data_IF_335333998958
#
_entry.id   IF_335333998958
#
_cell.length_a   1.000
_cell.length_b   1.000
_cell.length_c   1.000
_cell.angle_alpha   90.00
_cell.angle_beta   90.00
_cell.angle_gamma   90.00
#
_symmetry.space_group_name_H-M   'P 1'
#
loop_
_entity.id
_entity.type
_entity.pdbx_description
1 polymer ?
#
# COMPACT_ATOMS: atom_id res chain seq x y z
N UNK A 1 -30.06 -53.99 -24.89
CA UNK A 1 -30.68 -52.77 -25.84
C UNK A 1 -31.15 -52.08 -25.08
N UNK A 2 -30.26 -50.63 -24.87
CA UNK A 2 -30.34 -49.64 -24.26
C UNK A 2 -31.30 -48.39 -25.01
N UNK A 3 -32.44 -48.30 -24.22
CA UNK A 3 -33.62 -47.60 -24.82
C UNK A 3 -33.14 -46.35 -25.66
N UNK A 4 -33.72 -45.89 -26.83
CA UNK A 4 -33.28 -45.09 -27.89
C UNK A 4 -33.34 -43.88 -26.83
N UNK A 5 -34.36 -43.36 -25.90
CA UNK A 5 -34.78 -42.83 -24.60
C UNK A 5 -33.06 -42.39 -23.87
N UNK A 6 -32.42 -43.54 -23.54
CA UNK A 6 -31.74 -43.62 -22.53
C UNK A 6 -29.96 -43.44 -23.27
N UNK A 7 -30.22 -43.23 -24.82
CA UNK A 7 -29.22 -43.32 -25.60
C UNK A 7 -28.99 -42.09 -26.08
N UNK A 8 -30.26 -41.16 -26.21
CA UNK A 8 -30.11 -39.66 -25.91
C UNK A 8 -30.15 -39.13 -24.51
N UNK A 9 -30.16 -39.08 -23.67
CA UNK A 9 -29.86 -38.49 -22.34
C UNK A 9 -28.10 -38.63 -22.29
N UNK A 10 -27.82 -39.71 -22.39
CA UNK A 10 -26.54 -39.87 -22.94
C UNK A 10 -25.26 -38.75 -23.46
N UNK A 11 -26.00 -38.89 -25.00
CA UNK A 11 -25.96 -37.66 -25.90
C UNK A 11 -25.70 -36.12 -25.51
N UNK A 12 -26.78 -36.07 -24.43
CA UNK A 12 -27.17 -34.76 -23.30
C UNK A 12 -25.85 -34.32 -23.09
N UNK A 13 -26.00 -35.41 -21.85
CA UNK A 13 -24.92 -34.76 -20.91
C UNK A 13 -23.82 -35.07 -21.63
N UNK A 14 -23.35 -35.72 -22.54
CA UNK A 14 -21.78 -35.49 -22.97
C UNK A 14 -21.77 -34.37 -23.57
N UNK A 15 -22.32 -33.43 -24.48
CA UNK A 15 -22.80 -32.34 -25.08
C UNK A 15 -22.48 -31.01 -24.08
N UNK A 16 -23.56 -31.14 -22.76
CA UNK A 16 -23.42 -30.74 -21.86
C UNK A 16 -21.76 -30.36 -21.35
N UNK A 17 -21.43 -31.46 -21.08
CA UNK A 17 -20.15 -31.39 -21.12
C UNK A 17 -18.56 -30.79 -21.34
N UNK A 18 -18.94 -31.14 -22.74
CA UNK A 18 -17.96 -30.48 -23.51
C UNK A 18 -18.22 -29.35 -23.79
N UNK A 19 -19.66 -28.67 -23.79
CA UNK A 19 -19.76 -26.76 -23.87
C UNK A 19 -19.13 -26.53 -22.54
N UNK A 20 -19.42 -27.70 -21.46
CA UNK A 20 -18.40 -26.88 -19.83
C UNK A 20 -17.62 -26.83 -20.29
N UNK A 21 -16.62 -27.64 -20.76
CA UNK A 21 -15.52 -27.52 -20.83
C UNK A 21 -14.77 -26.66 -21.70
N UNK A 22 -15.33 -26.14 -22.76
CA UNK A 22 -14.70 -25.39 -24.16
C UNK A 22 -15.30 -24.09 -23.21
N UNK A 23 -16.30 -23.90 -22.70
CA UNK A 23 -16.38 -22.25 -22.08
C UNK A 23 -15.23 -21.76 -20.59
N UNK A 24 -15.10 -23.36 -20.23
CA UNK A 24 -13.92 -23.09 -19.12
C UNK A 24 -12.23 -22.50 -19.63
N UNK A 25 -12.19 -23.97 -20.80
CA UNK A 25 -10.96 -23.55 -21.81
C UNK A 25 -11.56 -22.09 -22.04
N UNK A 26 -12.51 -21.53 -22.94
CA UNK A 26 -12.58 -20.21 -23.27
C UNK A 26 -12.14 -19.06 -22.05
N UNK A 27 -12.62 -19.24 -20.91
CA UNK A 27 -12.64 -18.27 -20.05
C UNK A 27 -11.10 -18.24 -19.39
N UNK A 28 -10.83 -19.52 -19.23
CA UNK A 28 -9.38 -19.90 -18.62
C UNK A 28 -8.35 -19.26 -19.95
N UNK A 29 -8.51 -19.36 -20.93
CA UNK A 29 -7.25 -18.77 -22.13
C UNK A 29 -7.51 -17.40 -21.94
N UNK A 30 -8.65 -16.71 -21.77
CA UNK A 30 -8.78 -14.92 -21.43
C UNK A 30 -7.95 -14.75 -20.38
N UNK A 31 -7.16 -15.36 -19.46
CA UNK A 31 -6.73 -14.86 -18.57
C UNK A 31 -5.22 -14.90 -18.74
N UNK A 32 -5.01 -16.13 -19.61
CA UNK A 32 -3.77 -16.62 -19.78
C UNK A 32 -2.95 -15.68 -20.99
N UNK A 33 -3.72 -15.02 -21.44
CA UNK A 33 -3.06 -13.98 -22.45
C UNK A 33 -3.08 -12.92 -21.95
N UNK A 34 -1.74 -12.40 -20.80
CA UNK A 34 -1.59 -12.22 -20.25
C UNK A 34 -1.03 -11.11 -21.27
N UNK A 35 -0.96 -9.47 -20.96
CA UNK A 35 -0.74 -8.38 -22.04
C UNK A 35 0.81 -8.83 -22.19
N UNK A 36 1.56 -8.61 -23.47
CA UNK A 36 2.85 -8.76 -23.55
C UNK A 36 3.24 -7.43 -23.01
N UNK A 37 4.13 -7.47 -22.11
CA UNK A 37 4.82 -6.77 -21.02
C UNK A 37 3.65 -5.35 -20.70
N UNK A 38 2.93 -6.00 -19.96
CA UNK A 38 2.51 -4.82 -19.32
C UNK A 38 2.88 -3.62 -18.85
N UNK A 39 3.34 -2.29 -19.75
CA UNK A 39 4.00 -1.26 -18.94
C UNK A 39 3.61 -1.17 -17.67
N UNK A 40 4.76 -1.26 -16.90
CA UNK A 40 4.53 -1.12 -15.12
C UNK A 40 3.87 0.16 -14.74
N UNK A 41 2.07 0.03 -14.14
CA UNK A 41 2.18 1.18 -13.87
C UNK A 41 2.98 2.03 -13.00
N UNK A 42 2.95 3.95 -13.50
CA UNK A 42 3.68 4.97 -12.95
C UNK A 42 3.00 4.82 -11.26
N UNK A 43 3.68 4.59 -10.35
CA UNK A 43 2.95 4.50 -9.32
C UNK A 43 3.98 5.63 -8.10
N UNK A 44 3.16 7.07 -8.10
CA UNK A 44 4.13 7.84 -6.92
C UNK A 44 2.61 7.74 -5.28
N UNK A 45 4.03 7.79 -4.59
CA UNK A 45 3.50 7.69 -2.86
C UNK A 45 3.80 9.14 -2.36
N UNK A 46 3.27 9.88 -2.12
CA UNK A 46 3.74 10.93 -1.48
C UNK A 46 3.11 10.65 0.25
N UNK A 47 4.21 10.88 0.96
CA UNK A 47 4.23 10.47 2.58
C UNK A 47 4.92 11.58 3.29
N UNK A 48 4.59 11.78 4.29
CA UNK A 48 4.34 12.91 5.52
C UNK A 48 4.76 11.93 6.52
N UNK A 49 5.45 12.89 7.69
CA UNK A 49 5.72 12.22 9.00
C UNK A 49 5.06 11.58 9.86
N UNK A 50 3.93 11.26 9.72
CA UNK A 50 2.57 10.23 10.06
C UNK A 50 3.01 8.95 9.80
N UNK A 51 3.89 8.67 8.59
CA UNK A 51 4.05 7.10 8.25
C UNK A 51 4.68 6.54 9.81
N UNK A 52 5.60 7.49 9.95
CA UNK A 52 6.93 7.18 10.90
C UNK A 52 6.19 7.16 12.62
N UNK A 53 5.31 7.10 13.00
CA UNK A 53 4.47 7.38 14.55
C UNK A 53 4.27 6.02 14.77
N UNK A 54 3.83 4.80 13.79
CA UNK A 54 4.02 3.67 13.95
C UNK A 54 5.46 2.64 14.33
N UNK A 55 6.11 3.13 14.00
CA UNK A 55 7.40 3.43 14.75
C UNK A 55 8.39 3.81 15.61
N UNK A 56 7.36 4.47 16.51
CA UNK A 56 7.23 5.49 17.93
C UNK A 56 8.29 6.58 17.14
N UNK A 57 8.60 7.29 16.60
CA UNK A 57 8.99 8.30 15.98
C UNK A 57 7.82 9.56 16.16
N UNK A 58 8.08 10.62 16.92
CA UNK A 58 7.29 11.67 17.04
C UNK A 58 7.26 12.27 16.00
N UNK A 59 5.73 13.12 15.82
CA UNK A 59 5.97 14.02 14.60
C UNK A 59 5.38 15.15 15.23
N UNK A 60 5.26 15.78 13.99
CA UNK A 60 5.57 17.40 14.28
C UNK A 60 4.25 17.97 15.09
N UNK A 61 2.83 17.37 14.54
CA UNK A 61 1.64 17.57 14.52
C UNK A 61 0.60 17.22 15.08
N UNK A 62 1.15 16.24 15.89
CA UNK A 62 -0.02 15.44 16.68
C UNK A 62 -0.14 16.13 17.71
N UNK A 63 -0.87 15.59 18.81
CA UNK A 63 -1.28 16.24 19.91
C UNK A 63 -0.24 16.10 20.71
N UNK A 64 0.61 15.02 21.01
CA UNK A 64 1.84 15.02 21.60
C UNK A 64 3.13 15.05 20.59
N UNK A 65 3.01 16.35 20.02
CA UNK A 65 3.93 16.65 18.80
C UNK A 65 4.98 17.51 19.32
N UNK A 66 5.84 17.56 18.70
CA UNK A 66 7.04 18.61 18.74
C UNK A 66 6.98 20.07 18.57
N UNK A 67 5.90 20.16 17.82
CA UNK A 67 5.49 21.55 17.83
C UNK A 67 3.98 22.10 19.03
N UNK A 68 3.77 21.43 19.58
CA UNK A 68 3.00 21.33 21.28
C UNK A 68 3.56 22.15 22.14
N UNK A 69 5.07 22.10 22.41
CA UNK A 69 5.58 22.78 23.41
C UNK A 69 6.47 23.83 22.79
N UNK A 70 6.63 24.17 21.53
CA UNK A 70 7.62 25.17 20.33
C UNK A 70 6.27 26.23 19.44
N UNK A 71 6.09 27.24 19.78
CA UNK A 71 5.89 27.88 18.22
C UNK A 71 7.00 27.84 17.27
N UNK A 72 6.12 27.26 15.85
CA UNK A 72 7.05 26.80 14.70
C UNK A 72 7.58 27.87 14.19
N UNK A 73 7.36 29.20 14.22
CA UNK A 73 8.43 30.38 13.99
C UNK A 73 9.65 30.47 14.79
N UNK A 74 9.78 29.92 15.71
CA UNK A 74 10.25 29.74 16.71
C UNK A 74 11.70 28.96 15.88
N UNK A 75 11.26 27.83 15.88
CA UNK A 75 12.09 26.65 15.26
C UNK A 75 12.05 25.91 14.44
N UNK A 76 11.37 26.56 13.19
CA UNK A 76 11.44 25.94 11.83
C UNK A 76 11.31 27.40 10.93
N UNK A 77 11.64 28.48 11.05
CA UNK A 77 11.87 29.42 10.13
C UNK A 77 13.73 30.18 9.86
N UNK A 78 13.45 30.73 9.06
CA UNK A 78 14.94 31.03 8.83
C UNK A 78 15.24 32.60 9.73
N UNK A 79 13.76 33.03 9.92
CA UNK A 79 14.11 34.09 11.36
C UNK A 79 14.03 33.94 12.60
N UNK A 80 13.46 32.47 12.66
CA UNK A 80 14.12 32.00 14.36
C UNK A 80 15.27 31.23 14.36
N UNK A 81 15.90 31.11 13.22
CA UNK A 81 17.15 30.56 13.34
C UNK A 81 18.03 31.83 13.87
N UNK A 82 18.19 32.80 12.70
CA UNK A 82 18.87 34.21 12.93
C UNK A 82 18.49 35.09 14.61
N UNK A 83 17.47 34.58 15.14
CA UNK A 83 17.20 35.46 16.46
C UNK A 83 17.49 34.05 17.29
N UNK A 84 17.78 32.72 17.63
CA UNK A 84 18.07 31.83 18.51
C UNK A 84 18.63 30.51 17.73
N UNK A 85 19.95 30.29 17.26
CA UNK A 85 20.05 29.50 16.57
C UNK A 85 20.41 28.25 17.87
N UNK A 86 20.72 28.48 18.46
CA UNK A 86 20.58 27.19 19.88
C UNK A 86 19.63 26.65 19.90
N UNK A 87 18.51 27.16 20.34
CA UNK A 87 17.15 26.81 20.34
C UNK A 87 17.00 25.87 18.89
N UNK A 88 17.13 26.62 18.21
CA UNK A 88 16.85 25.83 16.92
C UNK A 88 17.29 23.80 16.87
N UNK A 89 18.68 24.50 17.13
CA UNK A 89 19.47 23.74 17.07
C UNK A 89 19.86 21.94 18.43
N UNK A 90 18.98 22.60 19.16
CA UNK A 90 18.57 22.15 20.53
C UNK A 90 17.29 21.87 20.38
N UNK A 91 16.56 22.11 19.35
CA UNK A 91 15.04 21.02 19.19
C UNK A 91 15.34 20.36 18.01
N UNK A 92 15.90 20.21 17.08
CA UNK A 92 16.63 19.15 15.80
C UNK A 92 17.41 18.13 16.53
N UNK A 93 18.29 18.52 17.21
CA UNK A 93 19.12 17.73 18.40
C UNK A 93 18.72 16.81 19.76
N UNK A 94 17.09 17.33 19.92
CA UNK A 94 16.70 16.91 20.64
C UNK A 94 16.37 15.29 20.62
N UNK A 95 17.37 14.34 21.71
CA UNK A 95 16.68 13.06 21.04
C UNK A 95 15.75 12.95 21.17
N UNK A 96 15.09 12.12 20.32
CA UNK A 96 13.92 11.63 19.83
C UNK A 96 14.19 10.22 20.28
N UNK A 97 14.26 9.88 22.10
CA UNK A 97 14.00 9.09 22.44
C UNK A 97 14.31 7.60 21.54
N UNK A 98 13.15 7.39 20.60
CA UNK A 98 12.66 6.25 19.64
C UNK A 98 13.64 6.12 18.15
N UNK A 99 14.26 7.53 17.86
CA UNK A 99 14.70 7.54 16.38
C UNK A 99 16.04 6.42 16.28
N UNK A 100 16.66 6.15 17.25
CA UNK A 100 18.04 5.39 17.05
C UNK A 100 17.56 3.90 17.34
N UNK A 101 16.54 3.74 17.76
CA UNK A 101 15.03 2.57 18.04
C UNK A 101 14.77 2.15 17.51
N UNK A 102 14.15 3.00 16.43
CA UNK A 102 13.20 2.82 15.81
C UNK A 102 13.27 1.58 14.38
N UNK A 103 12.25 0.92 14.50
CA UNK A 103 12.22 -0.22 13.29
C UNK A 103 11.32 0.17 12.27
N UNK A 104 11.25 -0.34 11.23
CA UNK A 104 10.59 -0.14 9.64
C UNK A 104 9.10 -0.92 10.47
N UNK A 105 8.09 -0.07 10.53
CA UNK A 105 6.69 -0.35 10.29
C UNK A 105 6.52 -1.48 9.63
N UNK A 106 5.91 -2.16 9.60
CA UNK A 106 5.08 -3.60 8.54
C UNK A 106 4.15 -3.23 7.52
#
# INVERSE_FOLDING_TARGET
>A
MLSRRGHRLSRFRKNKRRLRERLRQRIFFRDKVVPEAMEKPRVLVLTGAGISAESGIRTFRAADGLWEEHRVEDVATPEGFDRDPELVQAFYNAPSSTATAARNSA
#
